data_IF_586834875581
#
_entry.id   IF_586834875581
#
_cell.length_a   1.000
_cell.length_b   1.000
_cell.length_c   1.000
_cell.angle_alpha   90.00
_cell.angle_beta   90.00
_cell.angle_gamma   90.00
#
_symmetry.space_group_name_H-M   'P 1'
#
loop_
_entity.id
_entity.type
_entity.pdbx_description
1 polymer ?
#
# COMPACT_ATOMS: atom_id res chain seq x y z
N UNK A 1 10.02 -16.23 61.73
CA UNK A 1 9.29 -16.74 60.22
C UNK A 1 8.49 -14.97 59.75
N UNK A 2 9.20 -13.34 59.87
CA UNK A 2 8.96 -12.23 58.97
C UNK A 2 9.87 -11.48 58.06
N UNK A 3 10.63 -12.10 58.12
CA UNK A 3 12.25 -11.70 57.13
C UNK A 3 11.85 -11.30 55.21
N UNK A 4 10.98 -12.44 55.04
CA UNK A 4 11.31 -13.22 53.49
C UNK A 4 10.68 -12.70 52.76
N UNK A 5 9.62 -11.83 53.18
CA UNK A 5 8.20 -11.15 52.63
C UNK A 5 8.83 -9.83 52.27
N UNK A 6 9.67 -8.93 52.29
CA UNK A 6 10.12 -7.54 52.07
C UNK A 6 11.09 -7.55 51.01
N UNK A 7 11.81 -8.90 50.36
CA UNK A 7 12.59 -9.05 49.45
C UNK A 7 12.29 -9.06 47.90
N UNK A 8 10.43 -9.22 48.16
CA UNK A 8 9.92 -9.76 46.63
C UNK A 8 9.71 -8.49 46.33
N UNK A 9 9.23 -7.65 47.01
CA UNK A 9 8.56 -6.24 46.46
C UNK A 9 9.38 -5.27 45.92
N UNK A 10 10.68 -5.49 45.70
CA UNK A 10 11.76 -4.40 45.84
C UNK A 10 11.93 -4.47 43.99
N UNK A 11 12.30 -6.00 43.72
CA UNK A 11 12.36 -6.55 42.02
C UNK A 11 11.57 -5.84 41.36
N UNK A 12 10.17 -5.48 41.53
CA UNK A 12 9.49 -5.75 40.53
C UNK A 12 8.93 -4.50 39.97
N UNK A 13 9.50 -3.08 40.85
CA UNK A 13 9.32 -1.51 40.54
C UNK A 13 10.41 -1.71 39.62
N UNK A 14 11.62 -1.88 39.29
CA UNK A 14 12.70 -1.67 38.60
C UNK A 14 12.62 -2.28 36.98
N UNK A 15 11.44 -3.06 36.53
CA UNK A 15 11.40 -3.03 34.96
C UNK A 15 10.27 -2.30 33.89
N UNK A 16 9.71 -1.29 34.73
CA UNK A 16 8.80 -0.77 34.37
C UNK A 16 9.64 0.57 33.64
N UNK A 17 10.63 1.35 33.50
CA UNK A 17 11.34 2.21 32.78
C UNK A 17 12.16 1.67 31.99
N UNK A 18 11.59 0.91 30.94
CA UNK A 18 12.41 0.58 29.85
C UNK A 18 11.87 0.50 28.48
N UNK A 19 10.51 1.17 27.94
CA UNK A 19 10.40 1.53 26.98
C UNK A 19 9.42 2.81 26.68
N UNK A 20 10.00 3.63 26.42
CA UNK A 20 9.26 5.20 26.26
C UNK A 20 10.21 5.83 24.99
N UNK A 21 11.03 5.53 24.36
CA UNK A 21 11.63 6.32 23.21
C UNK A 21 11.81 5.24 22.10
N UNK A 22 9.89 5.45 22.01
CA UNK A 22 9.14 5.83 20.54
C UNK A 22 9.91 7.48 20.44
N UNK A 23 10.95 7.47 19.26
CA UNK A 23 11.23 8.02 18.18
C UNK A 23 9.88 8.58 17.82
N UNK A 24 9.29 9.91 17.73
CA UNK A 24 8.24 10.43 17.16
C UNK A 24 9.20 10.87 16.53
N UNK A 25 8.69 10.13 15.13
CA UNK A 25 9.46 10.64 13.58
C UNK A 25 8.14 11.79 13.66
N UNK A 26 8.64 13.06 13.57
CA UNK A 26 7.51 14.35 13.52
C UNK A 26 7.38 14.15 11.78
N UNK A 27 6.78 13.62 11.28
CA UNK A 27 6.73 13.97 9.72
C UNK A 27 6.12 14.85 9.79
N UNK A 28 7.10 15.92 9.85
CA UNK A 28 6.38 17.01 9.09
C UNK A 28 5.63 16.83 8.33
N UNK A 29 4.58 17.65 8.39
CA UNK A 29 3.30 17.55 7.13
C UNK A 29 3.48 18.68 6.07
N UNK A 30 4.19 18.26 5.70
CA UNK A 30 5.01 18.92 3.92
C UNK A 30 3.17 19.45 3.61
N UNK A 31 3.78 21.02 3.37
CA UNK A 31 2.84 22.12 2.84
C UNK A 31 2.46 21.74 1.76
N UNK A 32 1.67 21.59 1.05
CA UNK A 32 1.11 21.00 -0.36
C UNK A 32 1.59 22.45 -1.66
N UNK A 33 1.31 23.57 -1.24
CA UNK A 33 1.23 24.83 -1.88
C UNK A 33 2.87 25.10 -2.11
N UNK A 34 3.90 24.83 -0.55
CA UNK A 34 5.22 24.97 -0.88
C UNK A 34 5.99 23.52 -1.45
N UNK A 35 5.22 22.55 -1.50
CA UNK A 35 6.22 21.86 -2.49
C UNK A 35 5.75 22.04 -3.70
N UNK A 36 4.63 22.50 -3.90
CA UNK A 36 4.32 22.76 -5.70
C UNK A 36 5.07 24.09 -6.06
N UNK A 37 5.43 25.10 -5.32
CA UNK A 37 6.50 25.64 -5.36
C UNK A 37 7.87 25.75 -5.74
N UNK A 38 7.96 24.93 -5.42
CA UNK A 38 9.44 24.27 -5.26
C UNK A 38 9.47 23.44 -6.63
N UNK A 39 8.85 22.80 -7.29
CA UNK A 39 8.49 21.64 -8.66
C UNK A 39 9.04 23.15 -9.72
N UNK A 40 9.67 22.51 -10.53
CA UNK A 40 9.86 22.49 -11.24
C UNK A 40 8.90 22.15 -12.64
N UNK A 41 8.63 22.59 -13.86
CA UNK A 41 7.85 22.16 -14.63
C UNK A 41 8.08 20.94 -15.12
N UNK A 42 9.36 20.33 -15.55
CA UNK A 42 9.56 18.95 -15.60
C UNK A 42 9.38 17.91 -14.05
N UNK A 43 9.32 18.56 -13.05
CA UNK A 43 8.87 17.79 -11.78
C UNK A 43 7.71 17.44 -11.72
N UNK A 44 6.92 18.50 -12.15
CA UNK A 44 5.17 18.81 -12.16
C UNK A 44 4.64 17.56 -13.22
N UNK A 45 5.38 17.63 -14.78
CA UNK A 45 5.19 16.26 -15.53
C UNK A 45 5.76 15.29 -15.54
N UNK A 46 6.43 14.93 -14.93
CA UNK A 46 7.19 13.31 -14.55
C UNK A 46 5.96 13.12 -13.04
N UNK A 47 5.87 13.82 -12.01
CA UNK A 47 5.29 13.36 -11.25
C UNK A 47 3.54 13.20 -11.81
N UNK A 48 3.03 13.52 -12.24
CA UNK A 48 1.83 13.35 -13.10
C UNK A 48 1.49 12.24 -14.14
N UNK A 49 2.78 11.95 -15.10
CA UNK A 49 2.75 10.73 -15.69
C UNK A 49 3.20 9.19 -14.92
N UNK A 50 4.18 9.88 -13.64
CA UNK A 50 4.19 8.45 -13.06
C UNK A 50 5.84 7.61 -13.93
N UNK A 51 5.69 6.30 -13.54
CA UNK A 51 6.46 5.17 -13.86
C UNK A 51 5.95 4.53 -14.59
N UNK A 52 5.82 4.06 -15.80
CA UNK A 52 5.14 3.18 -16.53
C UNK A 52 5.50 1.37 -15.82
N UNK A 53 4.66 0.75 -16.35
CA UNK A 53 3.84 -0.77 -15.85
C UNK A 53 5.67 -1.33 -16.78
N UNK A 54 6.98 -2.26 -16.15
CA UNK A 54 7.53 -3.30 -16.73
C UNK A 54 6.78 -4.42 -17.58
N UNK A 55 7.23 -4.54 -18.55
CA UNK A 55 7.15 -4.99 -19.48
C UNK A 55 6.16 -4.46 -20.54
N UNK A 56 5.58 -3.33 -20.14
CA UNK A 56 4.88 -2.91 -21.85
C UNK A 56 5.58 -2.23 -22.32
N UNK A 57 6.57 -1.36 -22.06
CA UNK A 57 7.61 -0.43 -23.12
C UNK A 57 8.71 -1.22 -23.66
N UNK A 58 9.05 -2.59 -23.42
CA UNK A 58 10.29 -3.35 -23.64
C UNK A 58 11.26 -2.89 -23.17
N UNK A 59 12.58 -3.39 -23.80
CA UNK A 59 13.70 -3.22 -22.49
C UNK A 59 14.07 -1.66 -22.06
N UNK A 60 13.33 -0.58 -23.20
CA UNK A 60 14.10 0.24 -23.24
C UNK A 60 12.65 0.83 -22.21
N UNK A 61 13.44 1.53 -20.97
CA UNK A 61 11.99 2.24 -19.91
C UNK A 61 12.11 3.59 -20.09
N UNK A 62 10.80 3.35 -20.52
CA UNK A 62 10.97 4.78 -21.16
C UNK A 62 11.30 6.41 -19.61
N UNK A 63 12.05 7.36 -19.59
CA UNK A 63 12.28 7.97 -18.71
C UNK A 63 12.34 7.46 -17.17
N UNK A 64 13.77 6.94 -16.83
CA UNK A 64 13.59 7.18 -15.33
C UNK A 64 12.90 6.06 -14.49
N UNK A 65 12.87 4.79 -15.31
CA UNK A 65 12.43 2.94 -14.70
C UNK A 65 13.04 3.15 -13.59
N UNK A 66 12.66 3.45 -12.13
CA UNK A 66 12.76 3.17 -10.76
C UNK A 66 12.39 1.56 -10.96
N UNK A 67 13.12 1.15 -10.22
CA UNK A 67 13.06 -0.61 -10.19
C UNK A 67 11.85 -0.83 -9.93
N UNK A 68 10.87 -1.62 -10.16
CA UNK A 68 9.72 -2.30 -9.37
C UNK A 68 9.77 -2.81 -8.16
N UNK A 69 9.41 -1.56 -7.38
CA UNK A 69 9.48 -1.51 -6.00
C UNK A 69 8.39 -2.69 -5.60
N UNK A 70 7.21 -2.75 -6.36
CA UNK A 70 6.26 -3.83 -6.09
C UNK A 70 6.06 -4.62 -7.77
N UNK A 71 6.65 -5.95 -8.00
CA UNK A 71 6.40 -6.63 -9.07
C UNK A 71 5.18 -6.94 -9.13
N UNK A 72 4.63 -7.11 -10.76
CA UNK A 72 3.53 -7.08 -10.79
C UNK A 72 2.59 -5.89 -10.56
N UNK A 73 2.60 -4.92 -9.88
CA UNK A 73 2.20 -3.44 -9.54
C UNK A 73 1.34 -2.74 -10.98
N UNK A 74 0.56 -1.91 -10.95
CA UNK A 74 0.23 -1.30 -11.73
C UNK A 74 1.21 -0.31 -12.15
N UNK A 75 2.11 0.39 -11.64
CA UNK A 75 3.19 1.52 -11.70
C UNK A 75 3.45 2.32 -10.08
N UNK A 76 3.98 3.47 -10.64
CA UNK A 76 4.39 3.64 -9.05
C UNK A 76 4.70 5.43 -9.82
N UNK A 77 3.95 6.49 -8.82
CA UNK A 77 4.86 7.46 -9.13
C UNK A 77 6.09 8.02 -9.02
N UNK A 78 6.29 8.71 -9.90
CA UNK A 78 8.01 9.71 -9.78
C UNK A 78 8.11 10.28 -8.45
N UNK A 79 9.28 9.47 -8.27
CA UNK A 79 9.62 10.11 -6.91
C UNK A 79 10.31 11.26 -7.09
N UNK A 80 10.38 12.33 -6.25
CA UNK A 80 10.98 13.81 -5.88
C UNK A 80 11.44 13.83 -4.68
N UNK A 81 13.05 13.40 -4.66
CA UNK A 81 13.54 12.90 -3.90
C UNK A 81 14.50 13.98 -3.26
N UNK A 82 14.55 15.18 -4.16
CA UNK A 82 14.93 16.39 -3.81
C UNK A 82 14.69 17.16 -2.91
N UNK A 83 12.88 16.98 -2.98
CA UNK A 83 11.90 17.24 -2.29
C UNK A 83 11.21 16.62 -1.12
N UNK A 84 11.89 15.07 -0.91
CA UNK A 84 11.79 14.21 -0.02
C UNK A 84 10.33 13.21 -0.14
N UNK A 85 9.74 13.41 -1.26
CA UNK A 85 8.41 12.80 -1.74
C UNK A 85 9.08 11.70 -2.57
N UNK A 86 8.47 10.38 -1.36
CA UNK A 86 8.97 8.84 -2.28
C UNK A 86 7.93 8.40 -3.54
N UNK A 87 8.24 7.74 -4.14
CA UNK A 87 7.79 7.06 -5.44
C UNK A 87 6.36 6.28 -4.39
N UNK A 88 5.15 6.70 -4.65
CA UNK A 88 3.96 5.66 -4.43
C UNK A 88 3.86 4.82 -5.45
N UNK A 89 3.69 3.05 -4.74
CA UNK A 89 3.03 2.21 -5.74
C UNK A 89 1.85 1.95 -5.90
N UNK A 90 1.36 2.06 -6.41
CA UNK A 90 -0.53 1.68 -7.21
C UNK A 90 -0.29 0.09 -7.59
N UNK A 91 -1.25 -0.75 -7.14
CA UNK A 91 -1.64 -1.87 -7.66
C UNK A 91 -3.44 -2.18 -7.59
N UNK A 92 -3.33 -3.05 -8.84
CA UNK A 92 -4.44 -3.45 -9.41
C UNK A 92 -5.15 -4.41 -8.08
N UNK A 93 -6.40 -3.95 -7.59
CA UNK A 93 -7.86 -4.80 -6.95
C UNK A 93 -8.77 -4.67 -6.65
N UNK A 94 -9.80 -4.80 -7.72
CA UNK A 94 -11.22 -4.84 -7.55
C UNK A 94 -11.41 -6.08 -6.65
N UNK A 95 -10.61 -7.31 -6.71
CA UNK A 95 -10.88 -8.56 -6.47
C UNK A 95 -10.04 -8.66 -5.27
N UNK A 96 -9.73 -7.91 -4.77
CA UNK A 96 -7.88 -8.19 -3.75
C UNK A 96 -6.72 -7.80 -4.59
N UNK A 97 -5.63 -7.25 -3.98
CA UNK A 97 -4.41 -7.20 -4.50
C UNK A 97 -3.98 -7.78 -5.16
N UNK A 98 -3.41 -7.24 -6.57
CA UNK A 98 -2.91 -8.26 -7.89
C UNK A 98 -1.79 -7.57 -8.30
N UNK A 99 -0.49 -8.68 -7.33
CA UNK A 99 0.92 -8.10 -7.65
C UNK A 99 1.50 -9.68 -8.09
N UNK A 100 2.85 -9.61 -8.31
CA UNK A 100 3.90 -10.73 -8.97
C UNK A 100 4.02 -11.90 -7.40
N UNK A 101 4.17 -13.20 -7.88
CA UNK A 101 4.12 -14.21 -6.83
C UNK A 101 5.52 -14.15 -5.95
N UNK A 102 6.33 -13.66 -6.79
CA UNK A 102 7.40 -13.59 -6.31
C UNK A 102 8.51 -12.29 -6.53
N UNK A 103 9.70 -12.31 -5.98
CA UNK A 103 10.39 -10.69 -5.66
C UNK A 103 11.97 -11.42 -6.19
N UNK A 104 12.88 -10.51 -6.76
CA UNK A 104 13.68 -11.23 -7.17
C UNK A 104 14.87 -10.21 -5.96
N UNK A 105 15.26 -11.19 -5.74
CA UNK A 105 16.62 -11.84 -4.36
C UNK A 105 15.70 -11.68 -3.16
N UNK A 106 14.08 -12.02 -2.62
CA UNK A 106 13.69 -12.67 -1.76
C UNK A 106 13.16 -14.04 -2.04
N UNK A 107 12.77 -14.51 -0.97
CA UNK A 107 12.70 -16.13 -0.57
C UNK A 107 11.03 -16.33 -0.41
N UNK A 108 10.47 -15.15 0.44
CA UNK A 108 9.22 -15.62 -0.27
C UNK A 108 8.44 -15.64 -1.00
N UNK A 109 7.18 -15.90 -1.12
CA UNK A 109 6.04 -16.22 -1.97
C UNK A 109 4.87 -15.26 -1.58
N UNK A 110 4.39 -14.04 -2.44
CA UNK A 110 3.51 -13.30 -1.96
C UNK A 110 2.00 -13.99 -2.95
N UNK A 111 1.15 -14.36 -1.18
CA UNK A 111 0.03 -14.92 -1.78
C UNK A 111 -1.30 -14.07 -1.83
N UNK A 112 -1.48 -13.36 -2.99
CA UNK A 112 -2.57 -12.36 -2.79
C UNK A 112 -4.16 -13.37 -2.42
N UNK A 113 -4.68 -13.09 -1.54
CA UNK A 113 -6.28 -13.55 -1.38
C UNK A 113 -6.98 -13.01 -2.54
N UNK A 114 -7.78 -14.05 -3.11
CA UNK A 114 -8.50 -13.23 -4.53
C UNK A 114 -10.23 -13.39 -3.61
N UNK A 115 -10.86 -11.85 -3.29
CA UNK A 115 -11.88 -11.64 -2.71
C UNK A 115 -12.59 -11.87 -3.97
N UNK A 116 -14.32 -11.99 -3.85
CA UNK A 116 -15.21 -11.75 -4.29
C UNK A 116 -15.51 -10.48 -5.24
N UNK A 117 -15.81 -10.18 -5.80
CA UNK A 117 -16.39 -9.07 -6.44
C UNK A 117 -17.27 -8.27 -6.28
N UNK A 118 -17.26 -6.64 -6.42
CA UNK A 118 -18.13 -5.82 -6.17
C UNK A 118 -19.90 -6.06 -6.18
N UNK A 119 -19.98 -6.97 -7.42
CA UNK A 119 -21.62 -7.35 -7.27
C UNK A 119 -21.98 -8.50 -6.77
N UNK A 120 -21.32 -9.36 -6.27
CA UNK A 120 -21.38 -10.49 -5.02
C UNK A 120 -21.32 -9.95 -3.93
N UNK A 121 -20.71 -9.21 -3.85
CA UNK A 121 -20.39 -8.42 -2.45
C UNK A 121 -21.60 -7.43 -1.86
N UNK A 122 -22.07 -6.73 -2.98
CA UNK A 122 -23.14 -6.27 -2.89
C UNK A 122 -24.64 -6.40 -2.88
N UNK A 123 -24.37 -8.01 -3.54
CA UNK A 123 -25.89 -9.27 -2.83
C UNK A 123 -26.39 -9.76 -2.25
N UNK A 124 -24.88 -9.10 -0.99
CA UNK A 124 -25.16 -9.66 0.15
C UNK A 124 -26.14 -9.16 1.07
N UNK A 125 -26.31 -7.62 0.39
CA UNK A 125 -26.67 -6.49 1.45
C UNK A 125 -26.33 -6.01 2.65
N UNK A 126 -25.02 -6.91 2.90
CA UNK A 126 -24.69 -6.95 4.48
C UNK A 126 -23.33 -6.12 4.06
N UNK A 127 -23.44 -4.59 4.70
CA UNK A 127 -22.14 -3.45 5.10
C UNK A 127 -21.41 -3.79 5.79
N UNK A 128 -21.35 -4.54 6.69
CA UNK A 128 -20.69 -5.16 7.82
C UNK A 128 -19.63 -6.18 7.23
N UNK A 129 -19.89 -6.87 6.68
CA UNK A 129 -19.18 -8.09 5.24
C UNK A 129 -18.62 -7.12 5.15
N UNK A 130 -19.27 -6.07 4.10
CA UNK A 130 -18.50 -5.88 3.09
C UNK A 130 -17.18 -4.85 3.60
N UNK A 131 -16.96 -4.35 4.90
CA UNK A 131 -15.93 -3.44 4.75
C UNK A 131 -14.99 -4.72 5.64
N UNK A 132 -15.39 -5.90 6.97
CA UNK A 132 -14.75 -6.44 6.84
C UNK A 132 -13.63 -6.51 5.79
N UNK A 133 -14.25 -7.90 4.83
CA UNK A 133 -13.81 -7.69 3.09
C UNK A 133 -12.48 -6.88 2.84
N UNK A 134 -13.35 -5.06 3.06
CA UNK A 134 -11.97 -4.24 2.55
C UNK A 134 -11.09 -4.12 3.67
N UNK A 135 -11.41 -4.30 4.74
CA UNK A 135 -10.04 -4.04 6.10
C UNK A 135 -9.14 -5.22 5.48
N UNK A 136 -9.45 -6.64 5.21
CA UNK A 136 -8.54 -7.13 4.70
C UNK A 136 -7.58 -7.81 3.13
N UNK A 137 -8.50 -6.62 2.88
CA UNK A 137 -7.85 -6.18 1.35
C UNK A 137 -6.68 -5.34 2.05
N UNK A 138 -7.27 -4.02 2.75
CA UNK A 138 -6.28 -3.62 3.44
C UNK A 138 -5.06 -3.71 4.00
N UNK A 139 -5.20 -4.51 4.58
CA UNK A 139 -3.84 -5.13 5.17
C UNK A 139 -2.88 -6.02 4.64
N UNK A 140 -3.36 -6.51 3.42
CA UNK A 140 -2.79 -7.11 3.10
C UNK A 140 -1.69 -6.43 1.52
N UNK A 141 -2.55 -5.40 0.92
CA UNK A 141 -1.84 -4.33 0.54
C UNK A 141 -0.99 -3.42 0.86
N UNK A 142 -1.35 -3.21 2.44
CA UNK A 142 0.10 -2.33 3.39
C UNK A 142 0.94 -3.86 3.70
N UNK A 143 0.78 -4.33 3.74
CA UNK A 143 2.10 -6.25 4.25
C UNK A 143 2.78 -6.24 2.99
N UNK A 144 2.04 -6.33 1.78
CA UNK A 144 3.01 -6.24 0.68
C UNK A 144 3.31 -5.34 0.04
N UNK A 145 3.11 -4.00 0.96
CA UNK A 145 3.99 -2.54 0.68
C UNK A 145 3.58 -1.80 -0.80
N UNK A 146 2.15 -2.17 -1.19
CA UNK A 146 1.69 -1.28 -1.87
C UNK A 146 0.99 -0.08 -1.44
N UNK A 147 0.98 1.27 -1.89
CA UNK A 147 0.09 2.12 -1.38
C UNK A 147 -0.87 2.45 -1.45
N UNK A 148 -1.48 2.62 -2.80
CA UNK A 148 -2.78 2.74 -3.33
C UNK A 148 -3.75 1.62 -4.01
N UNK A 149 -4.51 1.03 -3.51
CA UNK A 149 -4.99 0.02 -4.80
C UNK A 149 -6.25 0.61 -5.16
N UNK A 150 -6.54 0.41 -6.41
CA UNK A 150 -7.26 0.64 -7.93
C UNK A 150 -8.41 0.00 -7.98
N UNK A 151 -9.45 0.33 -6.59
CA UNK A 151 -10.35 -0.29 -5.85
C UNK A 151 -11.34 0.74 -5.48
N UNK A 152 -12.36 0.09 -5.42
CA UNK A 152 -13.56 -0.92 -5.77
C UNK A 152 -13.88 -0.73 -7.12
N UNK A 153 -14.27 -1.34 -8.33
CA UNK A 153 -14.93 -1.55 -9.47
C UNK A 153 -16.56 -1.00 -9.22
N UNK A 154 -16.85 0.29 -9.39
CA UNK A 154 -17.99 0.92 -9.39
C UNK A 154 -19.09 1.01 -10.30
N UNK A 155 -18.40 0.26 -11.20
CA UNK A 155 -19.31 0.07 -12.58
C UNK A 155 -20.54 -0.37 -12.56
N UNK A 156 -21.80 -0.63 -13.39
CA UNK A 156 -22.99 -1.38 -12.98
C UNK A 156 -22.60 -2.13 -14.58
N UNK A 157 -23.10 -3.11 -14.38
CA UNK A 157 -22.74 -3.97 -15.22
C UNK A 157 -24.45 -4.00 -16.22
N UNK A 158 -24.26 -3.15 -17.51
CA UNK A 158 -25.55 -2.82 -18.12
C UNK A 158 -25.66 -3.09 -19.48
N UNK A 159 -24.48 -4.22 -19.89
CA UNK A 159 -24.65 -4.70 -21.19
C UNK A 159 -23.91 -6.51 -20.51
N UNK A 160 -24.47 -7.58 -20.96
CA UNK A 160 -23.74 -8.66 -20.80
C UNK A 160 -23.15 -8.76 -21.85
N UNK A 161 -22.19 -8.43 -23.19
CA UNK A 161 -21.32 -8.53 -23.92
C UNK A 161 -20.45 -7.26 -23.48
N UNK A 162 -20.07 -6.38 -22.44
CA UNK A 162 -19.34 -6.08 -22.36
C UNK A 162 -18.08 -7.44 -21.53
N UNK A 163 -17.08 -6.68 -22.28
CA UNK A 163 -15.78 -7.79 -21.38
C UNK A 163 -15.21 -7.79 -20.29
N UNK A 164 -15.45 -6.19 -19.89
CA UNK A 164 -15.02 -6.19 -18.27
C UNK A 164 -16.40 -6.92 -17.25
N UNK A 165 -17.54 -7.36 -17.47
CA UNK A 165 -18.57 -7.59 -16.63
C UNK A 165 -17.84 -8.22 -15.41
N UNK A 166 -16.63 -9.18 -15.41
CA UNK A 166 -16.36 -10.13 -14.58
C UNK A 166 -15.26 -9.31 -13.07
N UNK A 167 -15.54 -7.88 -13.31
CA UNK A 167 -14.75 -7.36 -12.92
C UNK A 167 -15.69 -6.27 -11.60
N UNK A 168 -16.79 -6.00 -12.02
CA UNK A 168 -17.98 -5.37 -11.62
C UNK A 168 -18.95 -5.54 -10.12
#
# INVERSE_FOLDING_TARGET
>A
MKKSVLFALGMAAALMVGCNSADQVTTKSLNQEEVMSKMSLEDKAHFVIGVGMAGFSGDDAVIGATKNLVPGAAGTTYPLDSLGIPAVVLADGPAGLRIDATREGDSATYYCTHFPIGTLLASTWNTQLVEEVGQAIGEEVKEYGADVLLAPALNIMRNPLCGRNFEY
#
